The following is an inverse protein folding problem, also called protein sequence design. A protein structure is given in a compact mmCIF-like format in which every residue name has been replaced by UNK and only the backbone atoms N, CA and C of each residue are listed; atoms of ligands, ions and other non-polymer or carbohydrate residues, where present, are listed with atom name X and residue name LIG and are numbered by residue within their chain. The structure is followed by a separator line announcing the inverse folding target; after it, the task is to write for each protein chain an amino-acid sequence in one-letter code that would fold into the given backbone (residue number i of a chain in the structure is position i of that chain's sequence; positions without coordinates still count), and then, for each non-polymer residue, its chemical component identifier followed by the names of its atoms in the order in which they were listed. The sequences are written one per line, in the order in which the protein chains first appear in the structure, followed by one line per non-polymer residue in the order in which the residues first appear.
data_IF_789922130879
#
_entry.id   IF_789922130879
#
_cell.length_a   1.000
_cell.length_b   1.000
_cell.length_c   1.000
_cell.angle_alpha   90.00
_cell.angle_beta   90.00
_cell.angle_gamma   90.00
#
_symmetry.space_group_name_H-M   'P 1'
#
loop_
_entity.id
_entity.type
_entity.pdbx_description
1 polymer ?
#
# COMPACT_ATOMS: atom_id res chain seq x y z
N UNK A 1 27.66 -47.46 -22.06
CA UNK A 1 25.46 -47.29 -22.00
C UNK A 1 25.68 -46.43 -20.70
N UNK A 2 25.34 -45.14 -21.24
CA UNK A 2 25.19 -44.27 -20.20
C UNK A 2 23.41 -43.76 -20.14
N UNK A 3 22.40 -44.28 -19.42
CA UNK A 3 21.10 -43.93 -19.76
C UNK A 3 21.20 -42.17 -19.47
N UNK A 4 20.69 -41.42 -20.60
CA UNK A 4 19.81 -40.72 -20.22
C UNK A 4 18.52 -40.10 -19.05
N UNK A 5 18.67 -39.84 -18.25
CA UNK A 5 17.57 -39.38 -17.92
C UNK A 5 16.75 -37.95 -18.05
N UNK A 6 16.07 -38.37 -18.92
CA UNK A 6 14.84 -37.46 -19.35
C UNK A 6 14.19 -36.96 -18.18
N UNK A 7 14.51 -35.67 -17.97
CA UNK A 7 13.62 -35.03 -17.39
C UNK A 7 12.36 -34.23 -17.91
N UNK A 8 11.20 -34.82 -17.50
CA UNK A 8 10.06 -33.99 -17.85
C UNK A 8 9.95 -32.32 -17.30
N UNK A 9 9.60 -31.87 -18.32
CA UNK A 9 9.04 -30.42 -17.17
C UNK A 9 7.81 -30.55 -16.33
N UNK A 10 7.93 -30.06 -15.72
CA UNK A 10 6.36 -29.86 -14.62
C UNK A 10 5.33 -28.94 -14.92
N UNK A 11 4.83 -29.66 -15.89
CA UNK A 11 3.29 -28.30 -16.04
C UNK A 11 2.44 -28.12 -14.97
N UNK A 12 2.75 -27.08 -14.19
CA UNK A 12 2.09 -25.86 -13.29
C UNK A 12 0.38 -26.20 -13.71
N UNK A 13 -0.13 -27.43 -13.21
CA UNK A 13 -1.44 -27.04 -13.70
C UNK A 13 -2.57 -26.13 -13.90
N UNK A 14 -3.55 -25.74 -14.47
CA UNK A 14 -4.57 -24.70 -14.53
C UNK A 14 -5.13 -24.22 -12.88
N UNK A 15 -5.39 -25.31 -12.11
CA UNK A 15 -5.67 -25.25 -10.71
C UNK A 15 -5.17 -23.90 -9.61
N UNK A 16 -3.73 -23.60 -10.13
CA UNK A 16 -3.50 -22.81 -9.33
C UNK A 16 -3.56 -21.33 -9.62
N UNK A 17 -3.73 -21.32 -10.48
CA UNK A 17 -4.23 -19.62 -11.43
C UNK A 17 -5.26 -19.47 -11.55
N UNK A 18 -6.53 -20.39 -11.75
CA UNK A 18 -7.85 -20.24 -11.23
C UNK A 18 -8.04 -20.03 -9.83
N UNK A 19 -7.54 -20.81 -8.88
CA UNK A 19 -7.47 -20.04 -7.25
C UNK A 19 -7.01 -18.97 -7.08
N UNK A 20 -6.43 -18.50 -7.97
CA UNK A 20 -5.73 -16.57 -7.30
C UNK A 20 -6.58 -15.91 -8.34
N UNK A 21 -7.32 -15.90 -9.46
CA UNK A 21 -8.15 -15.51 -9.88
C UNK A 21 -9.88 -15.87 -8.80
N UNK A 22 -9.90 -16.47 -8.52
CA UNK A 22 -11.33 -16.73 -7.34
C UNK A 22 -11.10 -16.02 -6.38
N UNK A 23 -9.62 -16.21 -5.64
CA UNK A 23 -9.66 -15.24 -4.58
C UNK A 23 -9.64 -13.70 -4.87
N UNK A 24 -9.32 -13.25 -5.40
CA UNK A 24 -9.67 -11.75 -6.05
C UNK A 24 -11.01 -11.37 -5.98
N UNK A 25 -11.82 -12.55 -6.94
CA UNK A 25 -12.99 -12.08 -6.94
C UNK A 25 -14.05 -12.44 -5.92
N UNK A 26 -13.55 -13.36 -4.60
CA UNK A 26 -14.14 -14.15 -3.68
C UNK A 26 -14.21 -12.55 -2.58
N UNK A 27 -12.97 -12.13 -2.48
CA UNK A 27 -12.36 -10.83 -1.42
C UNK A 27 -13.22 -10.20 -2.08
N UNK A 28 -13.23 -9.50 -2.66
CA UNK A 28 -14.36 -8.39 -3.12
C UNK A 28 -15.72 -8.72 -2.49
N UNK A 29 -16.60 -9.58 -2.46
CA UNK A 29 -17.70 -9.82 -1.94
C UNK A 29 -17.73 -10.70 -0.56
N UNK A 30 -16.69 -11.08 -0.03
CA UNK A 30 -17.11 -11.14 1.55
C UNK A 30 -17.19 -10.33 2.32
N UNK A 31 -17.23 -9.02 2.38
CA UNK A 31 -17.13 -7.92 3.20
C UNK A 31 -18.34 -6.83 3.29
N UNK A 32 -19.44 -7.73 2.92
CA UNK A 32 -20.87 -6.48 3.28
C UNK A 32 -21.84 -6.71 4.28
N UNK A 33 -20.89 -6.23 4.98
CA UNK A 33 -21.58 -6.70 5.94
C UNK A 33 -22.99 -4.96 6.48
N UNK A 34 -23.78 -5.27 6.54
CA UNK A 34 -24.68 -3.84 6.58
C UNK A 34 -24.46 -2.67 7.46
N UNK A 35 -23.81 -1.63 6.84
CA UNK A 35 -23.51 -0.62 8.14
C UNK A 35 -23.90 0.95 7.81
N UNK A 36 -25.29 1.56 7.88
CA UNK A 36 -25.59 2.68 8.18
C UNK A 36 -24.88 3.73 8.70
N UNK A 37 -23.70 4.70 8.06
CA UNK A 37 -23.30 5.96 8.78
C UNK A 37 -24.02 7.05 8.26
N UNK A 38 -24.82 8.07 9.09
CA UNK A 38 -25.85 9.17 8.75
C UNK A 38 -24.41 10.14 8.62
N UNK A 39 -24.56 11.08 7.51
CA UNK A 39 -23.51 12.30 7.24
C UNK A 39 -24.48 12.96 7.79
N UNK A 40 -24.13 13.92 9.62
CA UNK A 40 -24.23 15.51 9.72
C UNK A 40 -23.44 16.85 9.30
N UNK A 41 -23.67 17.44 8.32
CA UNK A 41 -23.42 18.53 7.71
C UNK A 41 -23.07 19.56 9.40
N UNK A 42 -21.93 20.33 9.54
CA UNK A 42 -21.61 21.13 9.99
C UNK A 42 -21.00 22.45 9.22
N UNK A 43 -21.98 23.51 8.91
CA UNK A 43 -21.38 24.78 8.61
C UNK A 43 -20.91 25.59 9.74
N UNK A 44 -19.70 25.95 9.36
CA UNK A 44 -18.40 27.25 10.20
C UNK A 44 -17.75 27.28 9.15
N UNK A 45 -17.84 28.59 9.17
CA UNK A 45 -16.17 29.30 8.06
C UNK A 45 -15.32 29.41 8.76
N UNK A 46 -14.27 29.09 7.59
CA UNK A 46 -12.68 29.05 7.89
C UNK A 46 -12.15 28.71 6.73
N UNK A 47 -11.54 29.51 6.03
CA UNK A 47 -10.86 28.90 5.13
C UNK A 47 -9.74 27.85 5.19
N UNK A 48 -10.16 26.71 5.88
CA UNK A 48 -8.96 25.75 5.55
C UNK A 48 -9.00 24.53 4.16
N UNK A 49 -8.53 24.08 3.63
CA UNK A 49 -8.61 23.49 2.44
C UNK A 49 -8.91 22.05 3.26
N UNK A 50 -10.50 21.75 3.07
CA UNK A 50 -10.83 20.78 3.26
C UNK A 50 -10.31 19.66 2.24
N UNK A 51 -9.49 18.62 2.50
CA UNK A 51 -9.19 17.38 2.09
C UNK A 51 -10.69 16.82 2.37
N UNK A 52 -11.55 16.84 1.25
CA UNK A 52 -12.97 15.78 1.30
C UNK A 52 -12.31 14.81 1.79
N UNK A 53 -12.66 14.02 3.33
CA UNK A 53 -13.03 12.33 3.70
C UNK A 53 -13.68 11.93 2.31
N UNK A 54 -13.16 11.36 1.43
CA UNK A 54 -13.43 10.25 0.33
C UNK A 54 -13.70 8.86 1.06
N UNK A 55 -14.85 8.85 1.51
CA UNK A 55 -15.64 7.73 1.78
C UNK A 55 -15.38 7.10 0.32
N UNK A 56 -15.08 5.68 0.22
CA UNK A 56 -14.94 4.85 -0.64
C UNK A 56 -16.64 4.49 -0.29
N UNK A 57 -17.24 4.81 -0.79
CA UNK A 57 -18.92 3.66 -0.49
C UNK A 57 -18.52 2.87 -1.56
N UNK A 58 -18.18 1.75 -1.12
CA UNK A 58 -18.95 -0.17 -1.59
C UNK A 58 -20.21 0.34 -2.34
N UNK A 59 -20.17 0.38 -3.35
CA UNK A 59 -21.30 0.47 -3.98
C UNK A 59 -21.72 -1.24 -4.00
N UNK A 60 -23.62 -1.28 -4.34
CA UNK A 60 -23.83 -2.04 -4.12
C UNK A 60 -23.86 -2.81 -5.37
N UNK A 61 -23.83 -4.26 -5.13
CA UNK A 61 -23.53 -5.12 -6.85
C UNK A 61 -24.20 -4.60 -8.00
N UNK A 62 -25.53 -3.91 -7.48
CA UNK A 62 -26.54 -3.83 -8.56
C UNK A 62 -26.45 -2.45 -9.15
N UNK A 63 -25.49 -1.62 -8.25
CA UNK A 63 -25.21 -0.63 -8.60
C UNK A 63 -23.59 -0.20 -9.73
N UNK A 64 -23.22 -1.64 -9.83
CA UNK A 64 -21.82 -1.35 -10.18
C UNK A 64 -22.18 -2.36 -11.81
N UNK A 65 -23.42 -2.84 -12.22
CA UNK A 65 -23.76 -3.75 -13.21
C UNK A 65 -23.87 -2.56 -14.26
N UNK A 66 -23.27 -3.10 -15.61
CA UNK A 66 -23.86 -1.91 -16.41
C UNK A 66 -22.36 -0.71 -16.72
N UNK A 67 -21.52 -0.62 -15.52
CA UNK A 67 -20.48 0.20 -15.81
C UNK A 67 -19.81 -0.01 -16.80
N UNK A 68 -18.92 0.85 -17.72
CA UNK A 68 -17.74 1.12 -18.35
C UNK A 68 -16.50 0.87 -17.99
N UNK A 69 -15.35 -0.33 -17.95
CA UNK A 69 -14.49 -0.12 -17.48
C UNK A 69 -13.54 -0.33 -18.55
N UNK A 70 -12.20 0.01 -18.62
CA UNK A 70 -11.16 -0.31 -19.79
C UNK A 70 -10.39 -0.84 -18.76
N UNK A 71 -10.18 -2.50 -18.91
CA UNK A 71 -9.01 -3.62 -18.43
C UNK A 71 -7.83 -2.98 -18.96
N UNK A 72 -6.68 -2.78 -17.78
CA UNK A 72 -5.39 -2.49 -18.35
C UNK A 72 -4.12 -3.49 -17.96
N UNK A 73 -4.05 -4.00 -17.26
CA UNK A 73 -3.08 -5.06 -16.72
C UNK A 73 -1.75 -4.36 -16.86
N UNK A 74 -1.39 -2.98 -17.17
CA UNK A 74 -0.32 -2.27 -16.83
C UNK A 74 0.21 -2.04 -15.78
N UNK A 75 1.86 -2.51 -15.65
CA UNK A 75 2.23 -1.68 -14.42
C UNK A 75 2.60 -0.23 -14.34
N UNK A 76 2.63 -0.20 -13.00
CA UNK A 76 2.53 1.43 -12.45
C UNK A 76 3.26 1.21 -11.44
N UNK A 77 4.22 2.63 -11.28
CA UNK A 77 4.84 2.74 -9.85
C UNK A 77 4.00 3.41 -9.13
N UNK A 78 3.65 3.00 -7.80
CA UNK A 78 2.96 3.31 -7.09
C UNK A 78 3.81 4.11 -5.70
N UNK A 79 3.65 5.25 -5.73
CA UNK A 79 4.09 6.34 -4.37
C UNK A 79 3.11 6.35 -3.40
N UNK A 80 3.15 5.88 -1.88
CA UNK A 80 2.80 6.15 -0.79
C UNK A 80 3.40 6.94 0.72
N UNK A 81 2.63 7.63 0.28
CA UNK A 81 3.12 9.19 1.96
C UNK A 81 2.49 8.38 3.52
N UNK A 82 2.50 8.12 3.97
CA UNK A 82 2.24 7.94 5.30
C UNK A 82 1.87 8.80 6.00
N UNK A 83 0.45 8.84 7.10
CA UNK A 83 0.29 10.14 7.55
C UNK A 83 0.78 9.57 9.54
N UNK A 84 2.19 9.61 9.36
CA UNK A 84 2.91 9.28 10.42
C UNK A 84 4.16 8.25 10.15
N UNK A 85 5.00 8.38 10.99
CA UNK A 85 6.24 7.56 11.22
C UNK A 85 6.39 6.31 11.60
N UNK A 86 6.44 5.41 10.98
CA UNK A 86 5.66 3.52 11.47
C UNK A 86 7.15 3.49 12.35
N UNK A 87 7.28 2.74 12.69
CA UNK A 87 8.61 2.04 13.63
C UNK A 87 8.70 0.71 13.07
N UNK A 88 9.61 0.36 12.00
CA UNK A 88 10.11 0.09 11.11
C UNK A 88 11.15 -1.33 11.93
N UNK A 89 12.15 -0.91 12.45
CA UNK A 89 13.55 -1.20 13.16
C UNK A 89 13.81 -0.86 14.82
N UNK A 90 14.04 -0.92 15.25
CA UNK A 90 15.34 -0.56 16.70
C UNK A 90 16.50 -0.64 16.19
N UNK A 91 17.25 0.51 16.66
CA UNK A 91 18.68 0.26 16.86
C UNK A 91 19.09 0.31 18.38
N UNK A 92 19.53 -0.59 19.07
CA UNK A 92 19.98 -0.74 20.28
C UNK A 92 21.45 -0.09 20.49
N UNK A 93 21.81 0.54 21.57
CA UNK A 93 23.02 1.51 22.18
C UNK A 93 23.39 0.63 22.75
N UNK A 94 24.71 -0.05 22.66
CA UNK A 94 25.61 -1.34 23.91
C UNK A 94 26.72 -0.17 24.38
N UNK A 95 26.19 -0.43 26.02
CA UNK A 95 26.82 0.81 27.05
C UNK A 95 27.84 -0.40 27.70
N UNK A 96 28.57 0.40 28.61
CA UNK A 96 29.37 -0.81 29.89
C UNK A 96 28.59 -1.09 30.42
N UNK A 97 26.70 -0.98 30.65
CA UNK A 97 25.80 -1.65 31.87
C UNK A 97 24.62 -2.17 31.15
N UNK A 98 25.10 -2.52 29.38
CA UNK A 98 24.05 -3.21 28.76
C UNK A 98 23.86 -2.82 27.36
N UNK A 99 22.52 -3.19 26.76
CA UNK A 99 22.00 -2.46 25.63
C UNK A 99 20.97 -1.87 25.94
N UNK A 100 20.71 -0.67 26.26
CA UNK A 100 19.81 0.44 26.12
C UNK A 100 18.84 0.87 24.81
N UNK A 101 17.69 1.03 24.97
CA UNK A 101 16.77 1.50 23.27
C UNK A 101 15.74 2.34 24.19
N UNK A 102 15.93 3.27 24.06
CA UNK A 102 14.86 4.83 24.90
C UNK A 102 13.50 4.27 24.21
N UNK A 103 13.27 3.97 23.15
CA UNK A 103 11.74 3.73 22.61
C UNK A 103 11.60 2.34 23.04
N UNK A 104 12.14 1.32 22.95
CA UNK A 104 12.07 -0.28 23.55
C UNK A 104 11.39 0.30 25.27
N UNK A 105 11.97 1.05 25.71
CA UNK A 105 11.79 1.30 27.19
C UNK A 105 10.18 2.74 27.58
N UNK A 106 10.27 2.60 26.63
CA UNK A 106 9.20 3.78 26.73
C UNK A 106 8.01 3.19 26.00
N UNK A 107 7.99 1.47 25.70
CA UNK A 107 7.13 0.53 25.23
C UNK A 107 6.61 0.60 24.21
N UNK A 108 7.55 1.51 22.73
CA UNK A 108 7.29 1.44 21.07
C UNK A 108 7.30 -0.01 20.98
N UNK A 109 6.81 -0.34 19.86
CA UNK A 109 6.92 -1.97 19.03
C UNK A 109 6.75 -1.46 17.69
N UNK A 110 7.54 -2.63 17.03
CA UNK A 110 7.38 -2.42 15.32
C UNK A 110 6.12 -2.46 14.77
N UNK A 111 5.87 -1.89 13.92
CA UNK A 111 4.43 -1.50 13.78
C UNK A 111 3.84 -0.25 14.16
N UNK A 112 4.04 -0.18 14.93
CA UNK A 112 3.55 1.42 15.58
C UNK A 112 3.68 2.89 14.76
N UNK A 113 2.54 3.14 14.09
CA UNK A 113 2.58 4.60 13.34
C UNK A 113 2.71 5.76 14.32
N UNK A 114 3.89 6.14 14.53
CA UNK A 114 4.18 7.40 15.30
C UNK A 114 3.36 8.39 14.69
N UNK A 115 2.39 9.46 15.29
CA UNK A 115 1.48 10.66 14.87
C UNK A 115 1.80 11.84 15.48
N UNK A 116 2.37 12.00 16.20
CA UNK A 116 2.88 13.20 17.19
C UNK A 116 3.87 13.36 17.75
N UNK A 117 4.65 14.10 18.24
CA UNK A 117 5.78 14.00 19.50
C UNK A 117 5.59 15.89 20.61
N UNK A 118 4.99 15.43 21.18
CA UNK A 118 4.79 16.93 22.37
C UNK A 118 3.81 17.34 21.63
N UNK A 119 2.18 17.09 20.78
CA UNK A 119 1.33 17.17 20.81
C UNK A 119 1.59 18.33 19.23
N UNK A 120 2.75 17.97 18.80
CA UNK A 120 3.40 18.34 17.34
C UNK A 120 3.16 17.27 16.89
N UNK A 121 1.99 17.11 15.12
CA UNK A 121 2.39 16.66 14.17
C UNK A 121 3.42 15.80 13.79
N UNK A 122 3.70 14.74 13.71
CA UNK A 122 4.94 13.71 13.18
C UNK A 122 3.84 13.65 11.84
N UNK A 123 4.65 13.82 10.82
CA UNK A 123 4.25 13.37 9.30
C UNK A 123 5.43 12.72 8.30
N UNK A 124 6.51 13.26 8.88
CA UNK A 124 8.29 12.48 8.42
C UNK A 124 8.43 12.04 9.07
N UNK A 125 9.86 11.49 8.69
CA UNK A 125 11.03 11.12 9.41
C UNK A 125 11.77 12.06 10.01
N UNK A 126 11.68 13.02 9.42
CA UNK A 126 12.38 14.73 9.41
C UNK A 126 11.59 14.98 10.86
N UNK A 127 10.34 15.13 10.93
CA UNK A 127 9.32 15.59 12.05
C UNK A 127 9.68 15.28 13.03
N UNK A 128 9.47 13.80 13.24
CA UNK A 128 10.59 12.90 14.36
C UNK A 128 11.72 12.94 14.78
N UNK A 129 12.60 13.84 13.70
CA UNK A 129 14.08 13.71 14.07
C UNK A 129 14.38 15.02 15.30
N UNK A 130 13.01 15.90 14.01
CA UNK A 130 13.51 17.73 14.47
C UNK A 130 12.62 17.45 16.42
N UNK A 131 11.70 16.95 16.56
CA UNK A 131 11.09 16.60 17.52
C UNK A 131 11.96 16.00 18.89
N UNK A 132 12.70 15.21 18.50
CA UNK A 132 13.60 14.16 19.72
C UNK A 132 14.67 14.93 19.43
N UNK A 133 15.92 15.93 18.30
CA UNK A 133 16.47 16.45 18.95
C UNK A 133 15.82 18.17 19.56
N UNK A 134 15.06 18.37 19.49
CA UNK A 134 14.38 19.68 19.94
C UNK A 134 13.88 19.38 21.77
N UNK A 135 13.65 17.88 21.94
CA UNK A 135 13.34 17.40 23.74
C UNK A 135 14.97 17.40 23.95
N UNK A 136 15.82 17.44 23.46
CA UNK A 136 17.34 17.49 23.91
C UNK A 136 17.80 16.73 25.72
N UNK A 137 16.86 15.26 25.30
CA UNK A 137 17.40 14.91 26.44
C UNK A 137 15.94 14.34 27.27
N UNK A 138 15.24 15.80 27.40
CA UNK A 138 14.02 15.81 28.18
C UNK A 138 12.83 14.88 27.63
N UNK A 139 12.09 13.77 28.73
CA UNK A 139 11.17 13.23 28.38
C UNK A 139 9.73 13.83 27.51
N UNK A 140 9.89 13.30 26.04
CA UNK A 140 8.67 14.18 25.33
C UNK A 140 7.62 12.84 25.21
N UNK A 141 6.67 13.53 24.93
CA UNK A 141 5.08 12.55 25.57
C UNK A 141 4.75 12.42 23.51
N UNK A 142 4.82 11.14 22.95
CA UNK A 142 4.66 10.68 21.86
C UNK A 142 3.29 10.14 21.81
N UNK A 143 2.21 10.31 20.64
CA UNK A 143 1.41 9.79 20.30
C UNK A 143 1.54 9.02 19.12
N UNK A 144 0.94 7.47 19.44
CA UNK A 144 1.08 6.52 18.51
C UNK A 144 0.07 5.80 18.20
N UNK A 145 -0.55 5.10 16.93
CA UNK A 145 -1.46 4.17 16.93
C UNK A 145 -0.62 2.78 16.42
N UNK A 146 -1.31 1.38 17.50
CA UNK A 146 -1.28 0.14 17.30
C UNK A 146 -1.98 -0.04 16.92
N UNK A 147 -2.06 -0.66 15.50
CA UNK A 147 -3.54 -1.20 15.03
C UNK A 147 -4.75 0.12 15.05
N UNK A 148 -5.80 -0.49 15.30
CA UNK A 148 -6.83 0.54 15.41
C UNK A 148 -6.89 1.08 16.64
N UNK A 149 -5.74 1.08 17.77
CA UNK A 149 -5.55 1.63 19.11
C UNK A 149 -4.79 3.16 19.16
N UNK A 150 -5.59 3.98 19.58
CA UNK A 150 -4.26 4.98 19.64
C UNK A 150 -3.89 5.34 21.12
N UNK A 151 -2.53 5.23 21.38
CA UNK A 151 -1.98 5.50 22.20
C UNK A 151 -0.94 6.20 22.66
N UNK A 152 -0.35 6.30 24.25
CA UNK A 152 0.93 7.21 24.14
C UNK A 152 1.64 6.95 24.96
N UNK A 153 3.26 7.16 24.65
CA UNK A 153 3.73 6.76 25.32
C UNK A 153 5.12 7.93 25.77
N UNK A 154 5.63 7.59 26.80
CA UNK A 154 6.44 9.09 27.14
C UNK A 154 8.45 8.60 26.90
N UNK A 155 9.02 9.37 26.27
CA UNK A 155 10.40 9.05 25.09
C UNK A 155 11.21 9.69 26.00
N UNK A 156 12.26 9.10 26.41
CA UNK A 156 13.51 10.20 26.79
C UNK A 156 14.61 9.91 25.96
N UNK A 157 15.39 10.71 25.07
CA UNK A 157 15.79 10.51 23.87
C UNK A 157 17.54 10.75 24.88
N UNK A 158 17.96 9.48 24.12
CA UNK A 158 19.74 9.57 25.06
C UNK A 158 20.41 9.96 23.85
N UNK A 159 21.79 10.98 23.97
CA UNK A 159 22.55 11.12 23.62
C UNK A 159 23.97 10.35 22.59
N UNK A 160 23.88 10.31 21.59
CA UNK A 160 25.12 9.57 20.77
C UNK A 160 26.35 10.10 20.72
N UNK A 161 27.50 9.51 20.37
CA UNK A 161 28.80 9.83 20.26
C UNK A 161 28.77 10.99 19.77
N UNK A 162 28.14 11.49 18.98
CA UNK A 162 28.14 12.70 17.51
C UNK A 162 27.71 14.13 18.22
N UNK A 163 26.72 13.50 19.81
CA UNK A 163 26.06 14.74 20.63
C UNK A 163 25.11 14.64 19.90
N UNK A 164 24.30 14.04 19.24
CA UNK A 164 22.81 13.92 18.43
C UNK A 164 21.75 13.17 19.58
N UNK A 165 20.69 13.64 19.39
CA UNK A 165 19.95 12.58 20.51
C UNK A 165 19.09 12.08 19.87
N UNK A 166 18.89 10.20 20.20
CA UNK A 166 18.19 9.51 19.47
C UNK A 166 17.16 8.84 20.18
N UNK A 167 16.38 8.13 19.78
CA UNK A 167 15.03 7.09 20.49
C UNK A 167 16.00 5.79 19.79
N UNK A 168 16.34 5.37 19.28
CA UNK A 168 16.90 4.32 19.18
C UNK A 168 15.50 3.36 17.86
N UNK A 169 15.23 3.82 17.34
CA UNK A 169 14.39 3.27 16.13
C UNK A 169 14.72 3.87 14.85
N UNK A 170 14.42 2.92 13.91
CA UNK A 170 14.41 3.56 12.51
C UNK A 170 12.71 3.07 12.11
N UNK A 171 12.24 4.69 11.25
CA UNK A 171 10.88 4.76 10.96
C UNK A 171 11.04 4.60 9.47
N UNK A 172 9.98 4.66 8.88
CA UNK A 172 9.70 4.96 7.55
C UNK A 172 8.20 5.84 7.39
N UNK A 173 8.10 6.44 6.52
CA UNK A 173 6.98 7.74 6.31
C UNK A 173 6.94 7.72 4.70
N UNK A 174 7.34 6.84 4.17
CA UNK A 174 7.04 6.54 2.77
C UNK A 174 7.14 5.04 2.29
N UNK A 175 6.43 4.78 1.08
CA UNK A 175 6.92 3.49 0.14
C UNK A 175 6.47 3.57 -1.34
N UNK A 176 7.62 2.95 -2.00
CA UNK A 176 7.31 3.11 -3.38
C UNK A 176 7.63 1.48 -4.13
N UNK A 177 6.64 0.87 -4.75
CA UNK A 177 6.86 0.24 -5.22
C UNK A 177 6.04 -0.25 -6.83
N UNK A 178 6.63 -1.10 -7.70
CA UNK A 178 5.64 -1.47 -8.72
C UNK A 178 4.10 -2.47 -8.40
N UNK A 179 3.03 -2.01 -8.74
CA UNK A 179 1.91 -2.43 -8.68
C UNK A 179 1.53 -2.54 -10.60
N UNK A 180 -0.20 -3.11 -10.49
CA UNK A 180 -0.61 -3.48 -11.68
C UNK A 180 -1.99 -2.82 -11.55
N UNK A 181 -2.01 -1.65 -12.18
CA UNK A 181 -3.15 -0.82 -12.89
C UNK A 181 -4.39 -1.89 -13.65
N UNK A 182 -5.34 -2.31 -12.51
CA UNK A 182 -6.42 -3.30 -12.95
C UNK A 182 -6.93 -2.91 -14.20
N UNK A 183 -7.58 -1.44 -13.82
CA UNK A 183 -8.68 -1.26 -14.59
C UNK A 183 -8.98 0.50 -14.75
N UNK A 184 -9.40 1.22 -15.28
CA UNK A 184 -10.05 2.62 -15.69
C UNK A 184 -11.16 3.10 -15.81
N UNK A 185 -11.93 3.32 -14.54
CA UNK A 185 -13.41 4.19 -15.45
C UNK A 185 -13.26 5.37 -16.15
N UNK A 186 -13.33 5.53 -17.01
CA UNK A 186 -13.35 6.68 -18.21
C UNK A 186 -14.20 7.73 -18.08
N UNK A 187 -15.36 7.46 -17.49
CA UNK A 187 -16.24 8.20 -16.80
C UNK A 187 -16.13 9.13 -15.85
N UNK A 188 -15.65 8.65 -15.13
CA UNK A 188 -15.37 9.13 -13.70
C UNK A 188 -13.93 9.89 -13.52
N UNK A 189 -13.13 9.08 -14.31
CA UNK A 189 -11.99 9.45 -14.06
C UNK A 189 -10.84 8.65 -12.89
N UNK A 190 -11.57 7.25 -12.87
CA UNK A 190 -10.75 6.79 -12.11
C UNK A 190 -10.28 5.44 -12.09
N UNK A 191 -9.32 5.07 -11.36
CA UNK A 191 -8.58 3.79 -11.28
C UNK A 191 -9.21 2.92 -9.84
N UNK A 192 -8.66 1.32 -10.57
CA UNK A 192 -8.41 0.79 -9.22
C UNK A 192 -6.90 0.06 -9.51
N UNK A 193 -6.25 -0.42 -9.02
CA UNK A 193 -5.00 -1.32 -8.79
C UNK A 193 -4.59 -2.44 -7.59
N UNK A 194 -3.88 -3.44 -7.79
CA UNK A 194 -3.96 -4.32 -7.10
C UNK A 194 -5.05 -5.34 -6.78
N UNK A 195 -4.81 -5.49 -5.78
CA UNK A 195 -5.98 -6.74 -5.40
C UNK A 195 -5.80 -6.83 -3.96
N UNK A 196 -5.14 -6.58 -3.26
CA UNK A 196 -4.78 -6.26 -1.94
C UNK A 196 -3.60 -4.85 -1.25
N UNK A 197 -4.11 -4.46 -0.03
CA UNK A 197 -3.31 -3.03 0.40
C UNK A 197 -1.94 -3.43 -0.06
N UNK A 198 -1.48 -1.93 0.62
CA UNK A 198 0.35 -1.87 0.18
C UNK A 198 0.89 -1.89 1.49
N UNK A 199 1.31 -2.85 2.06
CA UNK A 199 1.78 -3.23 3.48
C UNK A 199 3.54 -2.75 3.31
N UNK A 200 3.74 -2.33 4.53
CA UNK A 200 5.53 -2.27 4.64
C UNK A 200 6.27 -3.93 4.80
N UNK A 201 7.16 -3.94 3.83
CA UNK A 201 7.76 -5.00 3.61
C UNK A 201 8.38 -5.89 5.19
N UNK A 202 8.84 -5.17 6.16
CA UNK A 202 9.59 -5.59 7.46
C UNK A 202 8.59 -5.83 8.70
N UNK A 203 7.46 -4.81 8.59
CA UNK A 203 6.22 -5.15 9.36
C UNK A 203 5.05 -5.56 9.17
N UNK A 204 5.15 -5.86 7.78
CA UNK A 204 3.47 -6.40 6.99
C UNK A 204 2.37 -5.39 8.03
N UNK A 205 2.96 -3.93 8.07
CA UNK A 205 1.08 -3.32 8.80
C UNK A 205 1.21 -2.80 7.69
N UNK A 206 0.27 -2.32 7.06
CA UNK A 206 -0.74 -1.35 6.36
C UNK A 206 -0.69 0.02 6.05
N UNK A 207 0.13 0.85 5.01
CA UNK A 207 0.50 1.85 5.22
C UNK A 207 -0.20 2.47 4.95
N UNK A 208 -0.50 3.36 6.22
CA UNK A 208 -1.73 4.70 6.17
C UNK A 208 -1.27 5.68 5.14
N UNK A 209 -2.29 5.48 4.48
CA UNK A 209 -2.41 7.12 3.34
C UNK A 209 -2.60 8.27 3.72
N UNK A 210 -1.68 8.80 3.52
CA UNK A 210 -1.42 10.51 3.63
C UNK A 210 -1.67 11.30 2.17
N UNK A 211 -1.09 10.83 1.54
CA UNK A 211 -1.14 11.32 0.43
C UNK A 211 -0.70 10.24 -0.43
N UNK A 212 -0.52 9.95 -1.95
CA UNK A 212 0.39 9.17 -2.66
C UNK A 212 -0.18 9.26 -4.38
N UNK A 213 0.74 8.90 -5.47
CA UNK A 213 0.57 9.14 -6.72
C UNK A 213 0.95 8.02 -7.23
N UNK A 214 0.12 7.21 -8.57
CA UNK A 214 0.62 6.74 -9.64
C UNK A 214 1.35 7.32 -10.79
N UNK A 215 2.59 6.60 -11.19
CA UNK A 215 3.46 7.11 -12.26
C UNK A 215 3.35 5.75 -13.41
N UNK A 216 3.65 6.21 -14.84
CA UNK A 216 3.98 5.17 -15.45
C UNK A 216 5.95 4.65 -15.10
N UNK A 217 5.73 3.30 -15.42
CA UNK A 217 6.44 2.72 -15.19
C UNK A 217 7.20 1.85 -16.40
N UNK A 218 8.97 1.62 -16.48
CA UNK A 218 8.94 0.73 -17.53
C UNK A 218 10.12 -0.35 -16.66
N UNK A 219 8.86 -1.48 -17.36
CA UNK A 219 9.58 -2.69 -16.28
C UNK A 219 10.90 -2.86 -17.05
N UNK A 220 12.08 -3.03 -16.67
CA UNK A 220 13.67 -3.44 -17.19
C UNK A 220 13.87 -4.98 -16.59
N UNK A 221 13.06 -5.52 -15.75
CA UNK A 221 13.27 -6.89 -15.65
C UNK A 221 11.97 -7.55 -14.81
N UNK A 222 12.12 -8.78 -14.36
CA UNK A 222 11.26 -9.80 -13.48
C UNK A 222 12.16 -10.87 -13.13
N UNK A 223 11.97 -10.84 -11.80
CA UNK A 223 12.17 -12.20 -10.84
C UNK A 223 11.13 -13.17 -10.75
N UNK A 224 11.69 -14.71 -11.09
CA UNK A 224 10.09 -15.36 -11.08
C UNK A 224 10.20 -16.30 -10.42
N UNK A 225 8.79 -16.01 -9.36
CA UNK A 225 8.59 -16.54 -7.85
C UNK A 225 8.72 -17.85 -7.60
N UNK A 226 8.91 -18.73 -7.02
CA UNK A 226 8.75 -19.73 -6.41
C UNK A 226 8.14 -20.18 -5.52
N UNK A 227 7.64 -21.64 -5.16
CA UNK A 227 7.11 -21.84 -3.62
C UNK A 227 7.80 -21.05 -2.36
N UNK A 228 7.18 -20.06 -1.66
CA UNK A 228 7.17 -19.55 -0.48
C UNK A 228 8.54 -18.47 -0.53
N UNK A 229 8.48 -17.90 -2.16
CA UNK A 229 9.21 -16.32 -2.38
C UNK A 229 8.39 -16.09 -3.74
N UNK A 230 7.33 -14.90 -3.19
CA UNK A 230 6.70 -14.19 -4.75
C UNK A 230 7.63 -13.96 -5.56
N UNK A 231 7.73 -13.75 -6.91
CA UNK A 231 7.93 -12.97 -7.90
C UNK A 231 8.41 -11.49 -7.50
N UNK A 232 9.30 -10.76 -8.48
CA UNK A 232 9.38 -9.41 -8.41
C UNK A 232 9.23 -9.02 -9.66
N UNK A 233 8.88 -7.88 -9.86
CA UNK A 233 8.83 -6.69 -10.56
C UNK A 233 10.28 -5.77 -10.92
N UNK A 234 11.34 -5.34 -12.03
CA UNK A 234 11.71 -4.40 -11.84
C UNK A 234 11.80 -3.63 -12.90
N UNK A 235 11.97 -2.11 -12.59
CA UNK A 235 11.48 -1.08 -13.29
C UNK A 235 12.03 0.22 -12.84
N UNK A 236 12.29 1.27 -13.96
CA UNK A 236 12.24 2.06 -13.61
C UNK A 236 11.01 3.53 -14.01
N UNK A 237 10.66 4.26 -12.86
CA UNK A 237 9.62 5.46 -12.34
C UNK A 237 9.62 6.63 -13.76
N UNK A 238 8.58 6.67 -14.18
CA UNK A 238 8.53 7.98 -14.76
C UNK A 238 7.98 9.19 -13.61
N UNK A 239 8.94 10.66 -14.28
CA UNK A 239 8.64 11.87 -12.84
C UNK A 239 7.66 12.16 -12.90
N UNK A 240 6.69 11.99 -13.87
CA UNK A 240 5.10 12.40 -14.05
C UNK A 240 4.01 11.74 -13.61
N UNK A 241 3.55 12.23 -12.75
CA UNK A 241 2.31 11.14 -11.96
C UNK A 241 1.05 11.01 -13.06
N UNK A 242 0.68 10.05 -13.04
CA UNK A 242 -0.76 10.03 -13.84
C UNK A 242 -2.31 9.76 -13.65
N UNK A 243 -1.67 9.77 -11.36
CA UNK A 243 -3.07 9.41 -11.30
C UNK A 243 -2.88 9.55 -9.17
N UNK A 244 -3.80 10.06 -8.95
CA UNK A 244 -3.10 10.18 -7.04
C UNK A 244 -4.30 9.29 -6.96
N UNK A 245 -3.84 8.59 -5.93
CA UNK A 245 -3.99 7.69 -4.94
C UNK A 245 -5.24 7.79 -3.75
N UNK A 246 -6.16 7.75 -3.65
CA UNK A 246 -7.20 7.98 -2.47
C UNK A 246 -6.90 7.23 -1.64
N UNK A 247 -6.77 6.08 -1.39
CA UNK A 247 -7.56 4.41 -0.88
C UNK A 247 -6.21 3.48 -1.07
N UNK A 248 -5.83 3.05 0.10
CA UNK A 248 -5.07 2.06 -0.02
C UNK A 248 -6.09 0.79 1.52
N UNK A 249 -6.26 -0.16 1.02
CA UNK A 249 -7.38 -0.93 2.06
C UNK A 249 -7.03 -2.41 1.80
N UNK A 250 -8.08 -3.34 2.01
CA UNK A 250 -7.90 -4.42 1.95
C UNK A 250 -8.41 -5.84 0.83
N UNK A 251 -9.02 -4.66 -0.56
CA UNK A 251 -9.41 -4.76 -1.55
C UNK A 251 -8.48 -4.11 -2.17
N UNK A 252 -7.53 -3.17 -2.38
CA UNK A 252 -6.73 -2.73 -3.57
C UNK A 252 -6.75 -1.32 -2.70
N UNK A 253 -6.31 -0.76 -4.53
CA UNK A 253 -5.41 0.97 -4.26
C UNK A 253 -6.32 1.52 -5.20
N UNK A 254 -7.10 2.53 -5.10
CA UNK A 254 -7.94 3.19 -5.71
C UNK A 254 -7.45 4.94 -5.70
N UNK A 255 -8.21 5.71 -6.86
CA UNK A 255 -7.94 6.83 -6.91
C UNK A 255 -8.25 7.50 -8.11
N UNK A 256 -7.93 8.83 -8.71
CA UNK A 256 -8.13 9.74 -9.44
C UNK A 256 -7.05 9.34 -10.40
N UNK A 257 -7.29 9.39 -12.20
CA UNK A 257 -6.75 8.73 -13.24
C UNK A 257 -6.82 9.88 -14.12
N UNK A 258 -5.57 10.41 -14.48
CA UNK A 258 -5.70 11.45 -15.42
C UNK A 258 -4.42 11.20 -16.81
N UNK A 259 -4.16 9.92 -17.06
CA UNK A 259 -3.64 9.38 -17.53
C UNK A 259 -4.54 8.86 -19.10
N UNK A 260 -3.57 8.51 -20.03
CA UNK A 260 -4.25 8.01 -21.24
C UNK A 260 -4.96 6.62 -20.95
N UNK A 261 -6.40 7.14 -21.20
CA UNK A 261 -7.61 6.00 -21.61
C UNK A 261 -7.85 5.07 -22.34
N UNK A 262 -6.31 4.16 -22.80
CA UNK A 262 -6.30 3.56 -24.60
C UNK A 262 -6.65 2.14 -24.04
N UNK A 263 -7.29 1.63 -24.32
CA UNK A 263 -8.13 0.53 -24.35
C UNK A 263 -9.62 0.27 -25.14
N UNK A 264 -10.02 -0.79 -24.86
CA UNK A 264 -11.66 -1.05 -25.44
C UNK A 264 -12.61 -1.29 -23.86
N UNK A 265 -13.19 -0.79 -23.93
CA UNK A 265 -14.25 -0.31 -22.48
C UNK A 265 -14.79 -1.93 -22.76
N UNK A 266 -14.97 -2.65 -21.43
CA UNK A 266 -16.09 -3.46 -21.25
C UNK A 266 -17.14 -3.36 -20.49
N UNK A 267 -18.14 -3.61 -20.63
CA UNK A 267 -18.85 -3.55 -19.06
C UNK A 267 -18.84 -4.94 -18.45
N UNK A 268 -18.72 -4.18 -16.75
CA UNK A 268 -18.76 -4.91 -16.04
C UNK A 268 -20.32 -5.73 -14.97
N UNK A 269 -19.97 -7.32 -15.65
CA UNK A 269 -20.95 -8.11 -15.22
C UNK A 269 -21.58 -8.16 -13.70
N UNK A 270 -22.51 -8.65 -13.69
CA UNK A 270 -22.61 -9.09 -12.42
C UNK A 270 -22.23 -10.66 -11.59
N UNK A 271 -21.68 -10.57 -10.51
CA UNK A 271 -21.21 -11.59 -9.84
C UNK A 271 -21.80 -13.31 -10.38
N UNK A 272 -23.04 -13.34 -10.92
CA UNK A 272 -23.83 -14.11 -11.22
C UNK A 272 -23.97 -14.96 -12.58
N UNK A 273 -23.41 -13.44 -13.35
CA UNK A 273 -22.72 -13.77 -15.01
C UNK A 273 -21.18 -14.40 -15.00
N UNK A 274 -20.55 -14.65 -13.73
CA UNK A 274 -19.29 -14.58 -13.88
C UNK A 274 -19.67 -16.46 -14.59
N UNK A 275 -18.75 -16.74 -15.26
CA UNK A 275 -19.09 -18.27 -15.51
C UNK A 275 -17.31 -18.99 -15.26
N UNK A 276 -16.89 -20.38 -15.54
CA UNK A 276 -15.57 -21.00 -15.97
C UNK A 276 -15.21 -20.95 -17.26
N UNK A 277 -14.53 -20.72 -17.68
CA UNK A 277 -14.04 -21.13 -19.03
C UNK A 277 -12.96 -20.06 -19.57
N UNK A 278 -12.46 -20.37 -20.98
CA UNK A 278 -11.46 -19.91 -21.15
C UNK A 278 -11.27 -18.09 -20.94
N UNK A 279 -10.28 -18.04 -20.66
CA UNK A 279 -9.84 -16.51 -19.99
C UNK A 279 -8.68 -15.66 -20.73
N UNK A 280 -8.48 -14.45 -20.77
CA UNK A 280 -7.08 -13.66 -20.60
C UNK A 280 -7.00 -12.63 -19.44
N UNK A 281 -5.79 -13.28 -19.06
CA UNK A 281 -5.04 -12.86 -18.01
C UNK A 281 -4.12 -11.38 -19.05
N UNK A 282 -4.81 -10.06 -18.52
CA UNK A 282 -3.56 -8.79 -19.09
C UNK A 282 -2.73 -8.55 -17.90
N UNK A 283 -1.08 -8.63 -18.20
CA UNK A 283 0.15 -8.09 -17.70
C UNK A 283 1.04 -7.35 -18.31
N UNK A 284 1.77 -6.58 -17.69
CA UNK A 284 2.77 -6.06 -17.92
C UNK A 284 3.91 -6.91 -17.15
N UNK A 285 4.64 -7.44 -18.17
CA UNK A 285 6.25 -8.57 -17.55
C UNK A 285 7.55 -7.57 -18.60
N UNK A 286 7.30 -6.78 -19.09
CA UNK A 286 8.81 -6.29 -20.09
C UNK A 286 7.64 -4.79 -20.54
N UNK A 287 8.96 -3.62 -20.85
CA UNK A 287 8.65 -2.66 -20.83
C UNK A 287 7.58 -1.81 -20.18
N UNK A 288 6.67 -1.46 -20.99
CA UNK A 288 5.38 -0.54 -20.70
C UNK A 288 4.07 -0.90 -21.62
N UNK A 289 3.88 -1.81 -22.24
CA UNK A 289 2.54 -2.79 -22.69
C UNK A 289 2.04 -3.57 -21.80
N UNK A 290 0.87 -3.97 -21.58
CA UNK A 290 0.19 -5.48 -21.11
C UNK A 290 0.39 -5.72 -22.01
N UNK A 291 0.72 -7.25 -22.01
CA UNK A 291 0.08 -8.17 -23.10
C UNK A 291 -0.84 -9.08 -22.64
N UNK A 292 -1.68 -9.69 -23.83
CA UNK A 292 -2.83 -10.75 -23.15
C UNK A 292 -2.04 -12.64 -22.95
N UNK A 293 -2.54 -12.84 -22.11
CA UNK A 293 -1.91 -14.79 -21.76
C UNK A 293 -3.12 -15.32 -21.64
N UNK A 294 -3.63 -16.03 -22.29
CA UNK A 294 -4.58 -17.37 -22.11
C UNK A 294 -4.52 -18.00 -21.31
N UNK A 295 -5.45 -18.19 -20.34
CA UNK A 295 -5.38 -18.67 -19.01
C UNK A 295 -6.93 -20.08 -19.05
#
# INVERSE_FOLDING_TARGET
MKEEQQTQPWAVGPLCIAALVLAVSVAFFSLYGTGQAAVQAMSGAGEETAVAAWSVRTAAPSEIAGRQVVPMGRAVGIKLFSDGALVVAFSDRYTALGSENPAKAAGLRLGDLIISANGQPVRSNEDLTSAIQAAGGVPLTVLYRRGESQCTAVLTPTRDENGCYKAGIWVRDSGAGIGTLSFIDPLHGTFAGLGHSISDADTGAELTLLSGEIVPVTVTGCVRGAAGSPGELRGEFAASPVGRVLANDAAGVYGSYSGPAAGQSVEVANLQEVTTGPAELWATVEGTAAKAYAV
#
